data_IF_342520632002
#
_entry.id   IF_342520632002
#
_cell.length_a   1.000
_cell.length_b   1.000
_cell.length_c   1.000
_cell.angle_alpha   90.00
_cell.angle_beta   90.00
_cell.angle_gamma   90.00
#
_symmetry.space_group_name_H-M   'P 1'
#
loop_
_entity.id
_entity.type
_entity.pdbx_description
1 polymer ?
#
# COMPACT_ATOMS: atom_id res chain seq x y z
N UNK A 1 -67.06 11.53 -53.61
CA UNK A 1 -67.45 11.75 -55.04
C UNK A 1 -66.76 13.46 -55.38
N UNK A 2 -66.03 12.94 -56.69
CA UNK A 2 -65.04 14.37 -57.73
C UNK A 2 -63.87 14.21 -57.50
N UNK A 3 -62.58 13.37 -57.78
CA UNK A 3 -62.43 13.47 -59.04
C UNK A 3 -61.87 14.53 -59.80
N UNK A 4 -60.42 13.97 -60.36
CA UNK A 4 -59.80 14.92 -61.22
C UNK A 4 -58.93 16.06 -61.17
N UNK A 5 -58.13 16.33 -61.55
CA UNK A 5 -57.08 16.13 -62.70
C UNK A 5 -55.38 16.22 -62.75
N UNK A 6 -54.65 15.27 -63.25
CA UNK A 6 -53.04 15.96 -63.76
C UNK A 6 -52.51 17.11 -64.67
N UNK A 7 -51.93 17.35 -64.41
CA UNK A 7 -50.51 17.90 -65.39
C UNK A 7 -49.63 17.64 -65.00
N UNK A 8 -48.59 17.19 -66.52
CA UNK A 8 -47.34 16.61 -66.10
C UNK A 8 -46.68 17.46 -67.02
N UNK A 9 -45.08 17.98 -66.54
CA UNK A 9 -43.94 18.25 -66.82
C UNK A 9 -42.58 17.76 -67.37
N UNK A 10 -42.51 17.20 -68.21
CA UNK A 10 -40.97 16.55 -67.83
C UNK A 10 -39.85 17.84 -67.62
N UNK A 11 -39.10 17.67 -67.03
CA UNK A 11 -37.37 18.03 -67.73
C UNK A 11 -36.66 17.11 -67.38
N UNK A 12 -35.41 17.41 -68.05
CA UNK A 12 -34.52 16.42 -68.53
C UNK A 12 -33.39 16.25 -67.56
N UNK A 13 -32.84 15.05 -66.63
CA UNK A 13 -31.39 15.01 -66.15
C UNK A 13 -30.49 15.60 -66.72
N UNK A 14 -29.51 16.49 -66.71
CA UNK A 14 -27.94 16.10 -66.97
C UNK A 14 -27.28 16.71 -65.54
N UNK A 15 -26.75 14.99 -65.81
CA UNK A 15 -25.89 14.56 -64.49
C UNK A 15 -24.39 15.52 -64.60
N UNK A 16 -24.25 16.02 -64.06
CA UNK A 16 -22.69 17.24 -63.92
C UNK A 16 -22.05 16.15 -62.81
N UNK A 17 -21.05 15.07 -63.28
CA UNK A 17 -20.09 14.06 -62.75
C UNK A 17 -19.11 15.16 -61.99
N UNK A 18 -19.37 15.81 -60.83
CA UNK A 18 -18.47 16.44 -59.67
C UNK A 18 -17.41 15.34 -59.06
N UNK A 19 -16.44 15.38 -59.76
CA UNK A 19 -14.93 14.54 -59.22
C UNK A 19 -14.73 15.02 -57.90
N UNK A 20 -14.78 14.64 -56.88
CA UNK A 20 -14.33 15.37 -55.56
C UNK A 20 -12.83 15.11 -55.46
N UNK A 21 -12.21 16.80 -55.10
CA UNK A 21 -10.99 16.47 -55.24
C UNK A 21 -10.36 15.99 -53.94
N UNK A 22 -9.56 15.22 -54.07
CA UNK A 22 -8.31 14.25 -53.42
C UNK A 22 -7.37 15.30 -52.51
N UNK A 23 -8.19 15.59 -51.36
CA UNK A 23 -7.49 15.69 -50.47
C UNK A 23 -6.36 14.21 -49.60
N UNK A 24 -5.62 14.43 -49.44
CA UNK A 24 -4.82 13.35 -49.27
C UNK A 24 -4.78 14.00 -48.01
N UNK A 25 -5.43 13.14 -47.03
CA UNK A 25 -5.51 13.12 -45.47
C UNK A 25 -4.09 12.61 -45.36
N UNK A 26 -3.32 13.13 -44.28
CA UNK A 26 -2.47 13.09 -42.95
C UNK A 26 -2.62 11.52 -42.84
N UNK A 27 -1.72 10.49 -43.02
CA UNK A 27 -1.72 9.35 -42.35
C UNK A 27 -1.70 9.56 -40.82
N UNK A 28 -2.81 10.37 -40.21
CA UNK A 28 -2.57 10.02 -38.72
C UNK A 28 -2.41 8.86 -38.29
N UNK A 29 -0.68 8.25 -38.49
CA UNK A 29 -0.38 7.27 -37.40
C UNK A 29 -1.53 6.99 -36.39
N UNK A 30 -2.01 6.40 -35.95
CA UNK A 30 -2.79 5.90 -34.64
C UNK A 30 -1.54 5.77 -33.93
N UNK A 31 -1.21 7.03 -33.05
CA UNK A 31 -0.14 7.23 -31.77
C UNK A 31 -0.94 5.85 -31.06
N UNK A 32 -0.46 4.57 -30.79
CA UNK A 32 -0.41 4.00 -29.70
C UNK A 32 -0.16 4.66 -28.52
N UNK A 33 -1.61 4.79 -27.79
CA UNK A 33 -1.80 5.06 -26.76
C UNK A 33 -0.68 3.70 -25.92
N UNK A 34 1.00 4.33 -25.40
CA UNK A 34 1.82 3.19 -24.86
C UNK A 34 0.43 3.30 -23.49
N UNK A 35 1.08 1.92 -23.51
CA UNK A 35 0.06 1.35 -21.95
C UNK A 35 0.97 2.26 -20.81
N UNK A 36 0.58 3.25 -19.56
CA UNK A 36 0.97 3.70 -18.76
C UNK A 36 0.73 2.70 -17.83
N UNK A 37 1.72 2.09 -17.26
CA UNK A 37 2.00 1.07 -15.60
C UNK A 37 1.41 1.66 -14.93
N UNK A 38 1.21 1.45 -13.99
CA UNK A 38 0.68 1.92 -12.57
C UNK A 38 2.19 2.40 -11.89
N UNK A 39 2.35 3.36 -11.20
CA UNK A 39 3.31 3.88 -10.37
C UNK A 39 2.65 3.11 -8.65
N UNK A 40 3.45 3.02 -7.71
CA UNK A 40 2.82 3.09 -6.08
C UNK A 40 2.88 3.99 -4.94
N UNK A 41 2.19 5.05 -5.59
CA UNK A 41 2.14 6.34 -4.83
C UNK A 41 1.24 6.46 -3.20
N UNK A 42 0.94 4.91 -2.70
CA UNK A 42 0.77 5.11 -1.36
C UNK A 42 0.77 3.54 -0.73
N UNK A 43 0.95 3.65 0.66
CA UNK A 43 0.46 2.13 1.28
C UNK A 43 -0.02 1.35 0.42
N UNK A 44 0.43 -0.03 -0.20
CA UNK A 44 -0.37 -0.93 -0.77
C UNK A 44 -0.65 -0.56 -1.90
N UNK A 45 -0.24 -0.04 -2.71
CA UNK A 45 -0.19 0.59 -4.09
C UNK A 45 -1.62 1.54 -4.59
N UNK A 46 -1.53 1.54 -5.61
CA UNK A 46 -2.55 2.38 -6.48
C UNK A 46 -4.12 2.84 -5.44
N UNK A 47 -4.31 1.45 -5.67
CA UNK A 47 -5.75 1.24 -5.08
C UNK A 47 -5.38 1.25 -3.22
N UNK A 48 -4.25 1.20 -3.01
CA UNK A 48 -4.39 0.42 -0.93
C UNK A 48 -4.85 -1.32 -0.92
N UNK A 49 -5.07 -1.99 -2.12
CA UNK A 49 -5.39 -3.32 -1.66
C UNK A 49 -4.01 -4.35 -2.60
N UNK A 50 -2.92 -3.43 -2.75
CA UNK A 50 -1.62 -5.08 -2.93
C UNK A 50 -1.84 -5.22 -4.56
N UNK A 51 -2.90 -4.82 -4.76
CA UNK A 51 -2.73 -5.26 -6.49
C UNK A 51 -1.83 -4.04 -7.32
N UNK A 52 -0.92 -4.67 -8.88
CA UNK A 52 -0.36 -3.79 -9.57
C UNK A 52 -1.03 -4.22 -11.22
N UNK A 53 -1.13 -3.31 -11.86
CA UNK A 53 -1.53 -2.99 -12.86
C UNK A 53 -0.12 -2.65 -13.73
N UNK A 54 1.20 -3.94 -13.93
CA UNK A 54 2.22 -3.27 -14.66
C UNK A 54 2.81 -3.85 -15.73
N UNK A 55 3.62 -4.30 -16.00
CA UNK A 55 3.97 -4.99 -17.47
C UNK A 55 4.08 -6.41 -17.49
N UNK A 56 3.55 -7.49 -18.09
CA UNK A 56 3.51 -8.61 -17.77
C UNK A 56 5.32 -9.10 -17.74
N UNK A 57 5.60 -9.70 -16.94
CA UNK A 57 7.07 -10.55 -16.45
C UNK A 57 6.64 -11.96 -17.06
N UNK A 58 8.39 -12.19 -17.04
CA UNK A 58 8.75 -13.12 -17.65
C UNK A 58 8.96 -14.38 -15.96
N UNK A 59 8.43 -15.78 -16.39
CA UNK A 59 8.72 -16.49 -15.45
C UNK A 59 9.71 -17.60 -15.01
N UNK A 60 10.89 -17.16 -15.86
CA UNK A 60 12.26 -17.34 -15.86
C UNK A 60 12.87 -16.35 -15.70
N UNK A 61 14.02 -15.86 -14.63
CA UNK A 61 14.66 -14.90 -14.05
C UNK A 61 16.36 -15.29 -14.26
N UNK A 62 16.99 -14.46 -14.75
CA UNK A 62 18.71 -14.70 -14.82
C UNK A 62 19.25 -15.49 -13.62
N UNK A 63 20.04 -16.03 -13.93
CA UNK A 63 20.85 -16.53 -12.30
C UNK A 63 21.53 -16.15 -12.02
N UNK A 64 22.07 -15.21 -12.28
CA UNK A 64 22.73 -13.90 -11.87
C UNK A 64 22.26 -13.04 -11.09
N UNK A 65 20.81 -12.81 -11.23
CA UNK A 65 19.91 -12.00 -10.12
C UNK A 65 19.40 -10.65 -11.33
N UNK A 66 18.52 -9.82 -11.31
CA UNK A 66 18.05 -8.99 -11.75
C UNK A 66 19.08 -7.62 -12.05
N UNK A 67 18.68 -7.64 -13.36
CA UNK A 67 20.01 -5.83 -13.21
C UNK A 67 19.43 -4.97 -12.46
N UNK A 68 20.34 -4.56 -11.52
CA UNK A 68 20.66 -3.29 -10.89
C UNK A 68 20.97 -1.72 -11.47
N UNK A 69 19.68 -1.29 -11.16
CA UNK A 69 19.81 0.20 -11.71
C UNK A 69 20.88 1.35 -11.28
N UNK A 70 20.40 1.40 -10.03
CA UNK A 70 21.26 2.18 -9.62
C UNK A 70 20.71 1.57 -7.46
N UNK A 71 21.36 2.62 -6.74
CA UNK A 71 21.66 2.08 -5.20
C UNK A 71 21.98 3.70 -4.46
N UNK A 72 21.80 3.94 -3.10
CA UNK A 72 22.04 5.03 -2.35
C UNK A 72 22.09 4.44 -1.01
N UNK A 73 23.30 4.87 -0.08
CA UNK A 73 23.08 4.45 1.37
C UNK A 73 21.71 5.02 2.14
N UNK A 74 21.23 4.56 3.02
CA UNK A 74 20.07 5.12 3.53
C UNK A 74 19.80 4.97 4.92
N UNK A 75 19.63 5.60 6.24
CA UNK A 75 19.19 5.22 7.35
C UNK A 75 18.18 4.24 7.88
N UNK A 76 17.76 3.86 8.60
CA UNK A 76 17.02 2.96 9.26
C UNK A 76 16.03 3.06 9.40
N UNK A 77 15.18 2.43 9.31
CA UNK A 77 13.65 2.33 9.36
C UNK A 77 13.04 0.99 8.46
N UNK A 78 11.30 0.84 8.44
CA UNK A 78 10.75 -0.41 8.36
C UNK A 78 9.55 0.28 7.34
N UNK A 79 9.27 1.73 7.30
CA UNK A 79 8.66 2.01 6.06
C UNK A 79 8.53 2.00 5.00
N UNK A 80 7.48 1.58 4.17
CA UNK A 80 7.12 1.31 2.94
C UNK A 80 8.02 2.14 2.29
N UNK A 81 8.21 1.82 0.81
CA UNK A 81 8.77 2.99 -0.92
C UNK A 81 7.32 3.39 -1.48
N UNK A 82 7.17 4.95 -2.06
CA UNK A 82 6.12 4.97 -2.38
C UNK A 82 6.75 5.41 -3.59
N UNK A 83 6.27 5.49 -4.66
CA UNK A 83 6.41 6.24 -6.39
C UNK A 83 5.30 6.99 -6.99
N UNK A 84 5.94 7.96 -7.58
CA UNK A 84 4.79 9.04 -7.73
C UNK A 84 5.30 9.78 -8.85
N UNK A 85 4.98 9.99 -10.43
CA UNK A 85 5.48 11.28 -10.83
C UNK A 85 6.88 10.97 -11.21
N UNK A 86 7.49 9.64 -11.18
CA UNK A 86 8.79 9.34 -11.02
C UNK A 86 9.51 9.33 -10.51
N UNK A 87 9.26 10.22 -9.17
CA UNK A 87 9.34 10.57 -7.77
C UNK A 87 9.53 9.15 -6.99
N UNK A 88 10.53 9.11 -6.28
CA UNK A 88 10.58 7.89 -5.40
C UNK A 88 10.59 8.49 -4.24
N UNK A 89 10.08 8.35 -2.85
CA UNK A 89 9.94 8.59 -1.27
C UNK A 89 9.97 7.68 -0.57
N UNK A 90 10.80 8.26 0.31
CA UNK A 90 11.24 7.33 1.78
C UNK A 90 11.59 8.14 3.04
N UNK A 91 11.16 7.54 4.25
CA UNK A 91 11.54 7.89 4.93
C UNK A 91 12.89 7.35 5.84
N UNK A 92 13.78 7.90 6.63
CA UNK A 92 14.84 7.35 7.15
C UNK A 92 15.36 7.83 8.21
N UNK A 93 15.87 7.32 9.33
CA UNK A 93 16.59 7.49 10.52
C UNK A 93 18.05 7.43 9.95
N UNK A 94 19.01 8.90 10.08
CA UNK A 94 20.22 8.08 9.79
C UNK A 94 21.20 8.02 11.32
N UNK A 95 21.93 6.76 10.70
CA UNK A 95 22.96 6.67 12.00
C UNK A 95 24.05 7.81 12.49
N UNK A 96 24.94 7.52 13.17
CA UNK A 96 26.02 8.80 14.10
C UNK A 96 27.20 8.77 13.07
N UNK A 97 27.34 7.71 12.67
CA UNK A 97 28.74 7.27 11.64
C UNK A 97 29.07 6.24 11.10
N UNK A 98 29.65 6.27 9.48
CA UNK A 98 29.70 5.60 9.04
C UNK A 98 30.03 4.05 9.63
N UNK A 99 31.17 4.33 10.59
CA UNK A 99 30.82 2.78 11.39
C UNK A 99 29.77 2.24 11.86
N UNK A 100 28.94 3.18 12.17
CA UNK A 100 27.58 2.44 12.96
C UNK A 100 26.93 1.99 11.70
N UNK A 101 26.78 2.63 10.27
CA UNK A 101 26.43 2.57 9.26
C UNK A 101 26.66 0.69 8.87
N UNK A 102 27.86 0.12 8.90
CA UNK A 102 28.17 -0.91 8.99
C UNK A 102 27.37 -2.12 9.51
N UNK A 103 27.18 -1.54 11.30
CA UNK A 103 26.67 -2.48 12.23
C UNK A 103 25.06 -2.15 12.11
N UNK A 104 24.56 -1.85 11.53
CA UNK A 104 22.96 -0.91 11.28
C UNK A 104 22.22 -2.00 9.76
N UNK A 105 22.56 -3.20 9.73
CA UNK A 105 22.77 -4.24 8.74
C UNK A 105 21.55 -4.85 9.74
N UNK A 106 20.22 -5.83 8.95
CA UNK A 106 19.69 -6.32 9.91
C UNK A 106 18.54 -5.70 10.53
N UNK A 107 17.72 -6.56 10.60
CA UNK A 107 16.03 -5.95 10.86
C UNK A 107 16.19 -5.63 12.51
N UNK A 108 16.90 -6.57 13.20
CA UNK A 108 17.17 -5.65 14.51
C UNK A 108 18.12 -5.31 15.39
N UNK A 109 18.77 -4.06 14.28
CA UNK A 109 20.09 -3.19 14.85
C UNK A 109 19.84 -2.19 15.48
N UNK A 110 18.73 -1.92 16.99
CA UNK A 110 18.11 -1.29 16.98
C UNK A 110 19.59 -0.09 18.07
N UNK A 111 20.28 -1.27 18.59
CA UNK A 111 21.31 -0.58 19.50
C UNK A 111 22.90 0.11 18.62
N UNK A 112 22.57 0.56 17.51
CA UNK A 112 23.44 1.55 16.93
C UNK A 112 22.92 2.90 17.13
N UNK A 113 24.03 4.06 17.29
CA UNK A 113 23.91 4.88 17.92
C UNK A 113 23.24 5.27 16.50
N UNK A 114 22.21 6.60 16.79
CA UNK A 114 21.70 7.45 15.70
C UNK A 114 21.14 8.41 15.81
N UNK A 115 21.33 9.39 14.39
CA UNK A 115 20.80 10.74 15.05
C UNK A 115 19.72 11.07 15.31
N UNK A 116 19.30 12.21 16.09
CA UNK A 116 18.12 12.53 16.86
C UNK A 116 17.02 13.59 15.75
N UNK A 117 17.04 12.84 14.48
CA UNK A 117 16.36 13.35 13.27
C UNK A 117 15.55 11.95 12.74
N UNK A 118 14.45 12.99 11.79
CA UNK A 118 14.18 11.44 10.63
C UNK A 118 13.90 12.95 9.38
N UNK A 119 14.25 12.26 8.53
CA UNK A 119 13.89 12.49 7.17
C UNK A 119 12.77 12.17 6.41
N UNK A 120 12.67 12.78 5.45
CA UNK A 120 11.56 12.60 4.36
C UNK A 120 12.83 12.60 3.16
N UNK A 121 13.01 11.58 2.21
CA UNK A 121 13.80 11.95 1.01
C UNK A 121 13.29 11.78 -0.32
N UNK A 122 13.84 12.25 -1.24
CA UNK A 122 12.98 12.29 -2.52
C UNK A 122 13.95 12.07 -3.62
N UNK A 123 13.77 11.26 -4.62
CA UNK A 123 14.92 10.71 -5.58
C UNK A 123 14.17 10.94 -6.82
N UNK A 124 14.99 11.21 -7.87
CA UNK A 124 14.20 10.70 -9.40
C UNK A 124 14.79 9.22 -9.15
N UNK A 125 13.31 8.23 -9.92
CA UNK A 125 13.11 7.36 -10.09
C UNK A 125 13.77 6.58 -10.81
N UNK A 126 14.01 7.13 -11.79
CA UNK A 126 15.06 6.21 -13.15
C UNK A 126 16.28 6.61 -12.88
N UNK A 127 16.83 7.64 -12.92
CA UNK A 127 18.04 7.79 -11.96
C UNK A 127 18.83 7.10 -10.66
N UNK A 128 18.14 7.37 -9.35
CA UNK A 128 18.55 7.45 -8.43
C UNK A 128 18.65 8.95 -7.99
N UNK A 129 19.05 10.06 -8.74
CA UNK A 129 19.61 11.53 -8.37
C UNK A 129 18.63 12.08 -7.12
N UNK A 130 19.05 12.28 -5.83
CA UNK A 130 18.55 13.19 -4.83
C UNK A 130 17.88 14.14 -5.15
N UNK A 131 16.23 14.83 -5.20
CA UNK A 131 16.05 15.78 -5.41
C UNK A 131 15.88 16.84 -4.52
N UNK A 132 15.39 16.09 -3.18
CA UNK A 132 15.18 16.69 -1.76
C UNK A 132 15.33 15.79 -1.09
N UNK A 133 15.26 16.95 0.73
CA UNK A 133 15.43 16.03 1.65
C UNK A 133 15.12 17.37 2.33
N UNK A 134 13.49 16.27 3.43
CA UNK A 134 13.10 17.48 4.39
C UNK A 134 13.83 16.33 5.62
N UNK A 135 14.25 17.59 6.89
CA UNK A 135 14.85 16.70 8.15
C UNK A 135 14.19 17.56 8.72
N UNK A 136 13.57 16.55 10.03
CA UNK A 136 13.30 17.25 11.49
C UNK A 136 13.70 17.16 12.27
N UNK A 137 14.46 17.40 13.79
CA UNK A 137 14.52 16.42 14.84
C UNK A 137 13.28 16.04 15.49
N UNK A 138 13.79 14.26 15.76
CA UNK A 138 13.12 13.40 16.16
C UNK A 138 14.16 12.89 17.24
N UNK A 139 13.22 12.69 18.37
CA UNK A 139 13.82 12.34 19.21
C UNK A 139 13.14 11.43 20.25
N UNK A 140 13.87 10.07 19.78
CA UNK A 140 13.14 8.57 20.12
C UNK A 140 12.97 8.00 21.61
N UNK A 141 11.93 7.75 22.16
CA UNK A 141 12.24 7.93 23.80
C UNK A 141 10.81 6.58 23.92
N UNK A 142 11.84 5.47 25.30
CA UNK A 142 10.88 4.39 25.56
C UNK A 142 10.13 3.75 24.21
N UNK A 143 10.95 3.52 22.95
CA UNK A 143 10.66 2.42 21.87
C UNK A 143 11.64 1.05 22.21
N UNK A 144 10.52 0.25 22.27
CA UNK A 144 11.63 -1.03 22.42
C UNK A 144 12.64 -1.24 20.88
N UNK A 145 12.37 -1.15 20.06
CA UNK A 145 13.45 -0.75 19.10
C UNK A 145 13.07 0.47 18.26
N UNK A 146 14.17 1.12 17.78
CA UNK A 146 14.45 2.82 17.48
C UNK A 146 15.08 3.00 15.90
N UNK A 147 14.29 2.00 15.35
CA UNK A 147 15.64 2.14 13.92
C UNK A 147 15.32 3.09 13.08
N UNK A 148 14.27 3.40 12.56
CA UNK A 148 13.66 4.68 11.94
C UNK A 148 12.29 4.33 11.77
N UNK A 149 11.87 5.55 10.90
CA UNK A 149 10.12 5.08 10.60
C UNK A 149 9.13 4.44 9.73
N UNK A 150 8.17 4.25 10.22
CA UNK A 150 7.58 2.07 9.63
C UNK A 150 6.51 2.83 8.70
N UNK A 151 6.22 4.15 8.31
CA UNK A 151 5.20 4.82 7.54
C UNK A 151 5.55 4.99 6.32
N UNK A 152 4.86 4.46 4.93
CA UNK A 152 5.02 4.88 3.97
C UNK A 152 4.60 6.15 3.76
N UNK A 153 5.30 6.92 2.71
CA UNK A 153 4.84 8.27 2.60
C UNK A 153 3.26 8.30 1.61
N UNK A 154 2.59 8.58 1.84
CA UNK A 154 1.28 8.85 0.55
C UNK A 154 1.40 9.97 0.09
N UNK A 155 1.43 10.08 -1.40
CA UNK A 155 1.52 10.90 -2.58
C UNK A 155 0.30 11.02 -3.07
N UNK A 156 -0.67 12.10 -3.12
CA UNK A 156 -1.17 12.52 -4.02
C UNK A 156 -1.91 13.94 -4.70
N UNK A 157 -1.59 14.50 -5.62
CA UNK A 157 -2.20 16.02 -6.25
C UNK A 157 -0.76 16.38 -5.68
N UNK A 158 0.25 16.50 -6.25
CA UNK A 158 1.70 17.04 -5.98
C UNK A 158 2.01 17.30 -4.18
N UNK A 159 1.43 16.81 -3.68
CA UNK A 159 1.28 16.72 -1.70
C UNK A 159 1.82 15.46 -1.48
N UNK A 160 3.06 15.49 -0.65
CA UNK A 160 3.70 14.07 0.17
C UNK A 160 2.97 14.41 1.66
N UNK A 161 2.18 13.56 1.70
CA UNK A 161 2.12 13.08 3.50
C UNK A 161 2.85 12.29 4.19
N UNK A 162 3.09 12.43 5.19
CA UNK A 162 4.14 11.22 6.02
C UNK A 162 3.95 11.96 7.90
N UNK A 163 4.42 10.39 8.21
CA UNK A 163 3.98 10.37 9.47
C UNK A 163 5.31 9.27 10.04
N UNK A 164 5.82 10.10 11.10
CA UNK A 164 7.16 10.10 11.58
C UNK A 164 6.94 9.36 12.69
N UNK A 165 8.31 8.75 13.47
CA UNK A 165 7.69 7.61 14.24
C UNK A 165 7.10 7.99 15.80
N UNK A 166 7.52 9.05 16.17
CA UNK A 166 6.57 9.64 17.13
C UNK A 166 5.67 10.72 16.89
N UNK A 167 4.94 10.55 15.64
CA UNK A 167 3.95 10.95 16.04
C UNK A 167 4.29 12.45 14.83
N UNK A 168 5.11 12.57 14.71
CA UNK A 168 5.60 14.20 13.72
C UNK A 168 4.70 13.50 12.06
N UNK A 169 3.38 14.96 12.00
CA UNK A 169 3.28 14.67 10.60
C UNK A 169 3.11 15.60 9.72
N UNK A 170 3.53 15.58 8.78
CA UNK A 170 4.01 16.50 7.79
C UNK A 170 3.18 16.45 6.41
N UNK A 171 2.46 17.41 5.79
CA UNK A 171 2.42 17.80 3.79
C UNK A 171 3.23 18.58 3.80
N UNK A 172 4.05 17.91 2.71
CA UNK A 172 4.96 18.35 1.60
C UNK A 172 5.06 18.93 0.53
N UNK A 173 5.53 19.96 -0.22
CA UNK A 173 5.05 19.92 -1.52
C UNK A 173 6.24 18.83 -2.56
N UNK A 174 5.38 18.01 -3.18
CA UNK A 174 6.31 17.30 -3.60
C UNK A 174 7.06 17.24 -4.64
N UNK A 175 7.09 18.49 -5.07
CA UNK A 175 8.31 19.12 -5.78
C UNK A 175 9.52 19.74 -5.09
N UNK A 176 9.23 20.00 -3.70
CA UNK A 176 10.40 21.06 -3.41
C UNK A 176 10.65 20.15 -2.00
N UNK A 177 9.73 19.48 -1.39
CA UNK A 177 10.13 19.11 -0.13
C UNK A 177 9.82 20.13 1.23
N UNK A 178 9.53 21.30 0.62
CA UNK A 178 8.72 21.97 1.60
C UNK A 178 7.47 22.36 2.01
N UNK A 179 7.57 22.21 3.56
CA UNK A 179 6.57 22.36 4.43
C UNK A 179 5.08 23.11 3.69
N UNK A 180 4.24 22.22 3.64
CA UNK A 180 2.99 22.99 3.62
C UNK A 180 1.52 23.14 4.69
N UNK A 181 1.39 22.22 5.64
CA UNK A 181 1.42 22.13 7.24
C UNK A 181 2.48 21.02 8.43
N UNK A 182 2.12 21.47 9.14
CA UNK A 182 2.26 19.88 10.18
C UNK A 182 1.57 20.02 11.04
N UNK A 183 1.71 18.85 11.74
CA UNK A 183 0.82 18.27 13.05
C UNK A 183 1.71 17.53 13.68
N UNK A 184 1.55 16.99 15.11
CA UNK A 184 1.87 16.04 15.59
C UNK A 184 0.71 15.22 16.64
N UNK A 185 0.47 13.96 16.49
CA UNK A 185 0.11 12.81 16.62
C UNK A 185 -0.59 12.94 18.33
N UNK A 186 0.56 13.30 19.00
CA UNK A 186 0.21 13.31 20.71
C UNK A 186 -0.12 14.71 20.76
N UNK A 187 0.94 15.83 20.44
CA UNK A 187 0.35 17.36 21.12
C UNK A 187 -0.82 17.85 20.29
N UNK A 188 -1.05 17.76 19.31
CA UNK A 188 -2.26 18.30 18.78
C UNK A 188 -3.55 17.51 19.03
N UNK A 189 -3.52 16.12 19.27
CA UNK A 189 -4.81 15.37 19.37
C UNK A 189 -4.94 14.58 21.00
N UNK A 190 -4.32 14.52 21.37
CA UNK A 190 -3.99 13.51 22.60
C UNK A 190 -3.62 12.41 22.36
N UNK A 191 -3.01 11.57 21.18
CA UNK A 191 -2.53 10.34 20.79
C UNK A 191 -1.73 9.82 21.71
N UNK A 192 -1.32 8.35 21.85
CA UNK A 192 -0.50 8.04 22.72
C UNK A 192 0.68 7.17 21.36
N UNK A 193 2.19 7.48 21.68
CA UNK A 193 3.16 6.57 20.85
C UNK A 193 3.12 5.18 21.60
N UNK A 194 2.62 4.24 19.86
CA UNK A 194 2.75 2.94 20.92
C UNK A 194 4.38 2.30 21.10
N UNK A 195 4.33 0.97 21.88
CA UNK A 195 5.37 0.12 22.01
C UNK A 195 6.95 0.62 20.97
N UNK A 196 6.35 0.54 19.49
CA UNK A 196 7.29 0.53 18.62
C UNK A 196 7.07 1.53 17.22
N UNK A 197 6.41 2.66 17.73
CA UNK A 197 6.35 3.85 17.29
C UNK A 197 4.76 3.84 16.42
N UNK A 198 4.31 4.97 15.68
CA UNK A 198 3.37 4.89 15.30
C UNK A 198 3.64 4.72 13.53
N UNK A 199 3.13 3.74 12.88
CA UNK A 199 3.37 3.14 11.64
C UNK A 199 2.50 3.07 10.60
N UNK A 200 0.73 3.27 11.03
CA UNK A 200 0.18 3.75 10.02
C UNK A 200 -0.05 4.82 8.84
N UNK A 201 0.01 4.66 7.64
CA UNK A 201 0.16 5.37 6.40
C UNK A 201 -0.80 6.51 6.92
N UNK A 202 -0.50 7.75 6.71
CA UNK A 202 -1.82 8.48 6.40
C UNK A 202 -2.75 8.64 5.60
N UNK A 203 -3.68 8.31 5.18
CA UNK A 203 -4.71 7.94 4.44
C UNK A 203 -5.15 9.32 3.76
N UNK A 204 -5.07 9.51 2.48
CA UNK A 204 -5.80 9.96 1.86
C UNK A 204 -7.18 9.90 1.36
N UNK A 205 -8.61 10.80 1.77
CA UNK A 205 -9.63 10.42 1.39
C UNK A 205 -10.31 11.50 0.76
N UNK A 206 -10.35 11.88 -0.58
CA UNK A 206 -11.16 12.61 -1.28
C UNK A 206 -10.62 13.93 -0.78
N UNK A 207 -10.43 15.13 -0.34
CA UNK A 207 -9.96 16.43 0.58
C UNK A 207 -9.53 16.06 2.02
N UNK A 208 -9.37 14.73 2.31
CA UNK A 208 -8.79 14.92 4.34
C UNK A 208 -7.81 13.58 4.10
N UNK A 209 -7.27 14.20 4.92
CA UNK A 209 -6.09 12.74 5.14
C UNK A 209 -6.66 12.59 6.64
N UNK A 210 -6.93 11.44 6.80
CA UNK A 210 -7.40 10.56 8.17
C UNK A 210 -5.81 9.97 8.71
N UNK A 211 -5.66 10.29 9.96
CA UNK A 211 -4.50 9.87 10.85
C UNK A 211 -5.23 9.22 12.04
N UNK A 212 -4.45 8.69 12.96
CA UNK A 212 -4.54 7.83 13.74
C UNK A 212 -4.08 7.70 14.90
N UNK A 213 -4.25 8.69 15.59
CA UNK A 213 -3.24 9.54 17.22
C UNK A 213 -3.48 8.18 18.13
N UNK A 214 -4.62 7.95 18.10
CA UNK A 214 -4.81 6.59 19.04
C UNK A 214 -4.50 6.92 20.89
N UNK A 215 -5.50 7.63 21.36
CA UNK A 215 -5.85 8.02 22.76
C UNK A 215 -7.33 7.04 23.43
N UNK A 216 -7.04 7.37 24.92
CA UNK A 216 -8.28 6.71 25.64
C UNK A 216 -9.45 7.80 25.71
N UNK A 217 -8.63 8.74 25.28
CA UNK A 217 -10.10 9.74 25.38
C UNK A 217 -10.99 10.12 24.25
N UNK A 218 -12.22 10.40 24.34
CA UNK A 218 -13.36 10.40 22.78
C UNK A 218 -12.61 11.53 22.18
N UNK A 219 -12.33 11.28 20.70
CA UNK A 219 -12.05 11.89 19.60
C UNK A 219 -10.77 11.51 20.02
N UNK A 220 -9.73 11.23 20.14
CA UNK A 220 -8.46 10.68 20.50
C UNK A 220 -7.95 9.28 19.45
N UNK A 221 -9.31 8.73 19.10
CA UNK A 221 -8.30 7.14 18.17
C UNK A 221 -8.34 7.66 16.89
N UNK A 222 -9.19 8.67 16.13
CA UNK A 222 -9.02 9.27 14.57
C UNK A 222 -9.17 10.27 14.66
N UNK A 223 -8.46 10.60 13.58
CA UNK A 223 -8.69 12.12 13.33
C UNK A 223 -9.03 12.39 11.55
N UNK A 224 -9.50 13.68 11.09
CA UNK A 224 -9.60 14.04 9.90
C UNK A 224 -9.54 15.61 9.64
N UNK A 225 -8.16 15.40 8.85
CA UNK A 225 -7.55 17.23 8.56
C UNK A 225 -8.27 17.18 7.31
N UNK A 226 -8.20 18.47 6.59
CA UNK A 226 -8.61 19.05 5.33
C UNK A 226 -6.72 19.10 5.07
N UNK A 227 -6.86 18.14 3.97
CA UNK A 227 -5.67 17.83 3.56
C UNK A 227 -4.84 18.74 3.26
N UNK A 228 -5.07 20.02 2.46
CA UNK A 228 -4.55 20.95 2.02
C UNK A 228 -3.77 21.79 3.09
N UNK A 229 -4.63 22.36 4.15
CA UNK A 229 -4.34 23.18 5.00
C UNK A 229 -3.97 22.84 6.55
N UNK A 230 -4.61 21.21 6.96
CA UNK A 230 -4.37 20.31 8.41
C UNK A 230 -5.73 20.79 9.06
N UNK A 231 -6.03 21.55 9.03
CA UNK A 231 -7.19 22.04 9.55
C UNK A 231 -8.53 20.85 9.99
N UNK A 232 -8.72 20.63 11.15
CA UNK A 232 -9.56 19.63 11.48
C UNK A 232 -10.72 19.52 11.04
N UNK A 233 -11.41 18.44 10.45
CA UNK A 233 -12.89 18.54 9.81
C UNK A 233 -13.75 17.85 10.72
N UNK A 234 -12.75 16.53 11.51
CA UNK A 234 -13.90 16.05 12.31
C UNK A 234 -12.68 14.74 12.98
N UNK A 235 -13.44 14.40 14.46
CA UNK A 235 -12.48 13.28 15.34
C UNK A 235 -13.32 12.58 15.79
N UNK A 236 -12.94 11.58 16.54
CA UNK A 236 -13.65 10.43 16.77
C UNK A 236 -13.46 9.24 17.53
N UNK A 237 -14.53 8.64 18.09
CA UNK A 237 -13.70 7.28 18.81
C UNK A 237 -12.56 7.24 20.34
N UNK A 238 -12.58 5.96 21.04
CA UNK A 238 -11.44 6.32 21.73
C UNK A 238 -10.94 4.74 21.78
N UNK A 239 -9.64 4.81 21.33
CA UNK A 239 -8.96 3.52 21.39
C UNK A 239 -7.28 4.12 21.60
N UNK A 240 -6.76 2.93 21.94
CA UNK A 240 -5.04 3.09 21.42
C UNK A 240 -4.91 2.78 20.16
N UNK A 241 -3.52 3.73 19.39
CA UNK A 241 -3.35 3.25 18.54
C UNK A 241 -2.77 1.82 18.01
N UNK A 242 -3.19 1.00 16.73
CA UNK A 242 -3.17 0.74 15.75
C UNK A 242 -2.16 1.05 14.73
N UNK A 243 -1.55 -0.17 14.07
CA UNK A 243 -0.20 0.05 12.83
C UNK A 243 -1.11 -0.39 11.60
N UNK A 244 -2.22 -0.34 11.71
CA UNK A 244 -3.03 -0.78 10.18
C UNK A 244 -3.57 0.31 10.13
N UNK A 245 -3.40 0.61 8.31
CA UNK A 245 -3.97 1.86 7.78
C UNK A 245 -5.47 1.88 7.63
N UNK A 246 -5.88 2.98 7.96
CA UNK A 246 -7.70 2.13 7.44
C UNK A 246 -8.41 1.88 6.48
N UNK A 247 -9.44 1.17 6.54
CA UNK A 247 -9.75 0.77 5.06
C UNK A 247 -11.12 1.50 4.40
N UNK A 248 -11.05 2.33 3.82
CA UNK A 248 -12.42 2.38 2.86
C UNK A 248 -13.29 1.68 2.21
N UNK A 249 -14.39 0.84 2.69
CA UNK A 249 -15.19 0.26 1.97
C UNK A 249 -16.24 0.40 1.08
N UNK A 250 -17.17 -0.23 0.60
CA UNK A 250 -18.49 0.49 0.55
C UNK A 250 -19.30 -1.25 0.34
N UNK A 251 -20.48 -0.95 1.29
CA UNK A 251 -20.88 -1.90 1.29
C UNK A 251 -22.35 -1.20 1.50
N UNK A 252 -23.31 -2.46 1.01
CA UNK A 252 -24.70 -1.87 0.55
C UNK A 252 -24.79 -0.09 0.10
N UNK A 253 -24.03 0.32 -0.94
CA UNK A 253 -24.88 1.56 -1.64
C UNK A 253 -23.47 2.63 -0.31
N UNK A 254 -23.50 2.24 0.85
CA UNK A 254 -22.59 3.64 2.29
C UNK A 254 -21.63 3.23 2.20
N UNK A 255 -20.62 4.03 2.19
CA UNK A 255 -19.04 4.15 2.24
C UNK A 255 -19.04 3.85 3.71
N UNK A 256 -17.74 3.18 4.48
CA UNK A 256 -18.02 2.96 5.79
C UNK A 256 -16.29 3.55 6.16
N UNK A 257 -15.46 3.80 7.12
CA UNK A 257 -14.24 4.07 7.05
C UNK A 257 -13.93 2.83 8.52
N UNK A 258 -13.24 1.78 7.68
CA UNK A 258 -12.83 0.47 8.79
C UNK A 258 -11.40 0.85 9.77
N UNK A 259 -11.57 0.79 11.20
CA UNK A 259 -10.02 1.22 11.38
C UNK A 259 -10.17 -0.20 12.97
N UNK A 260 -9.08 -1.10 12.49
CA UNK A 260 -8.57 -1.62 13.08
C UNK A 260 -7.57 -1.02 13.96
N UNK A 261 -7.66 -1.11 15.78
CA UNK A 261 -7.04 -0.62 16.68
C UNK A 261 -7.40 -2.04 17.82
N UNK A 262 -6.08 -1.50 18.80
CA UNK A 262 -6.12 -2.66 19.63
C UNK A 262 -6.90 -3.32 20.39
N UNK A 263 -8.04 -2.58 20.48
CA UNK A 263 -9.14 -3.56 21.32
C UNK A 263 -10.42 -3.52 20.97
N UNK A 264 -10.41 -3.23 19.20
CA UNK A 264 -11.76 -3.04 18.60
C UNK A 264 -11.52 -3.22 16.92
N UNK A 265 -12.29 -4.04 16.49
CA UNK A 265 -12.67 -3.75 15.23
C UNK A 265 -13.71 -2.29 14.80
N UNK A 266 -13.63 -1.36 14.19
CA UNK A 266 -14.74 -0.18 14.30
C UNK A 266 -15.28 0.14 13.10
N UNK A 267 -16.12 0.50 12.79
CA UNK A 267 -16.78 1.61 11.23
C UNK A 267 -17.38 3.34 11.92
N UNK A 268 -17.10 4.01 10.81
CA UNK A 268 -17.20 4.86 10.78
C UNK A 268 -17.59 5.81 9.59
N UNK A 269 -18.33 6.66 9.71
CA UNK A 269 -18.70 7.62 8.54
C UNK A 269 -17.80 8.35 8.12
N UNK A 270 -17.13 8.17 6.76
CA UNK A 270 -15.65 8.81 6.67
C UNK A 270 -16.09 10.06 6.63
N UNK A 271 -16.90 10.81 6.32
CA UNK A 271 -17.38 12.29 5.86
C UNK A 271 -17.19 13.33 7.22
N UNK A 272 -18.12 12.41 8.41
CA UNK A 272 -18.33 12.98 9.58
C UNK A 272 -17.93 12.18 10.69
N UNK A 273 -17.22 11.22 10.69
CA UNK A 273 -16.59 10.21 11.60
C UNK A 273 -17.44 9.91 13.08
N UNK A 274 -18.95 9.95 12.62
CA UNK A 274 -19.60 9.47 13.25
C UNK A 274 -20.10 8.05 13.19
N UNK A 275 -20.02 7.35 14.47
CA UNK A 275 -19.71 5.77 14.38
C UNK A 275 -21.13 5.31 14.11
N UNK A 276 -20.56 4.39 13.54
CA UNK A 276 -21.68 3.17 13.05
C UNK A 276 -21.53 2.22 13.90
N UNK A 277 -20.33 1.21 14.09
CA UNK A 277 -20.16 -0.05 15.04
C UNK A 277 -18.90 -0.15 15.48
N UNK A 278 -19.15 -1.04 16.21
CA UNK A 278 -17.38 -1.34 17.05
C UNK A 278 -17.51 -2.95 17.28
N UNK A 279 -16.93 -3.72 16.93
CA UNK A 279 -16.85 -4.96 17.52
C UNK A 279 -15.49 -5.54 18.57
N UNK A 280 -15.61 -5.95 19.71
CA UNK A 280 -14.79 -6.02 20.42
C UNK A 280 -13.84 -7.14 20.20
N UNK A 281 -12.27 -6.50 20.64
CA UNK A 281 -10.84 -7.34 19.84
C UNK A 281 -9.60 -7.38 20.27
N UNK A 282 -9.69 -7.38 21.32
CA UNK A 282 -8.50 -7.02 22.31
C UNK A 282 -7.18 -8.00 21.99
N UNK A 283 -5.86 -7.54 21.91
CA UNK A 283 -5.04 -8.38 21.13
C UNK A 283 -3.54 -8.20 22.14
N UNK A 284 -2.97 -8.53 21.77
CA UNK A 284 -1.62 -9.22 22.88
C UNK A 284 -0.85 -7.87 22.42
N UNK A 285 0.13 -6.94 22.92
CA UNK A 285 0.56 -6.20 22.79
C UNK A 285 0.04 -4.83 21.48
N UNK A 286 -1.12 -5.12 21.22
CA UNK A 286 -1.32 -4.09 20.32
C UNK A 286 -1.09 -4.31 19.23
N UNK A 287 -0.80 -5.13 18.62
CA UNK A 287 -0.08 -5.46 17.50
C UNK A 287 -1.49 -5.52 16.33
N UNK A 288 -1.90 -4.29 15.96
CA UNK A 288 -3.17 -4.52 15.09
C UNK A 288 -2.06 -4.05 13.59
N UNK A 289 -2.23 -4.39 13.32
CA UNK A 289 -0.48 -4.23 11.92
C UNK A 289 -0.77 -4.77 10.74
N UNK A 290 -1.47 -5.66 10.46
CA UNK A 290 -1.56 -6.02 9.10
C UNK A 290 -3.37 -5.45 8.89
N UNK A 291 -3.21 -4.40 7.16
CA UNK A 291 -4.26 -3.77 6.87
C UNK A 291 -5.63 -4.93 6.86
N UNK A 292 -6.93 -4.09 7.46
CA UNK A 292 -7.82 -5.18 7.08
C UNK A 292 -8.31 -5.17 5.70
N UNK A 293 -9.03 -6.26 5.18
CA UNK A 293 -9.36 -6.72 3.56
C UNK A 293 -11.18 -6.95 3.88
N UNK A 294 -11.87 -6.54 2.73
CA UNK A 294 -13.34 -6.46 2.95
C UNK A 294 -13.69 -7.45 1.48
N UNK A 295 -14.58 -8.11 1.44
CA UNK A 295 -15.07 -8.38 0.13
C UNK A 295 -16.02 -9.44 0.73
N UNK A 296 -17.29 -9.52 -0.04
CA UNK A 296 -18.11 -10.46 0.06
C UNK A 296 -19.01 -9.58 1.26
N UNK A 297 -19.44 -8.66 1.55
CA UNK A 297 -19.97 -8.25 2.93
C UNK A 297 -19.14 -8.59 4.29
N UNK A 298 -17.96 -9.19 4.44
CA UNK A 298 -17.22 -9.93 5.18
C UNK A 298 -16.30 -8.71 5.09
N UNK A 299 -15.51 -8.19 7.01
CA UNK A 299 -14.37 -7.42 7.02
C UNK A 299 -13.58 -8.29 7.66
N UNK A 300 -12.43 -8.66 7.25
CA UNK A 300 -11.51 -9.54 8.04
C UNK A 300 -9.92 -8.73 8.66
N UNK A 301 -9.58 -9.20 9.68
CA UNK A 301 -8.74 -8.70 10.17
C UNK A 301 -7.90 -9.71 11.47
N UNK A 302 -6.44 -9.78 10.80
CA UNK A 302 -5.98 -10.86 10.79
C UNK A 302 -4.52 -10.69 12.48
N UNK A 303 -4.49 -11.31 13.33
CA UNK A 303 -3.98 -10.91 14.52
C UNK A 303 -2.78 -11.70 14.72
N UNK A 304 -1.93 -11.73 15.91
CA UNK A 304 -0.86 -12.41 15.17
C UNK A 304 -0.72 -13.47 16.64
N UNK A 305 -1.16 -13.20 17.80
CA UNK A 305 -1.10 -13.55 19.08
C UNK A 305 -2.86 -14.43 19.26
N UNK A 306 -3.43 -13.59 18.87
CA UNK A 306 -4.78 -13.95 18.92
C UNK A 306 -5.53 -14.19 18.29
N UNK A 307 -5.45 -14.92 17.01
CA UNK A 307 -6.00 -15.49 15.80
C UNK A 307 -6.56 -14.02 14.96
N UNK A 308 -7.66 -14.49 13.66
CA UNK A 308 -8.00 -13.66 12.79
C UNK A 308 -9.73 -13.80 12.95
N UNK A 309 -10.31 -12.49 13.01
CA UNK A 309 -12.04 -12.64 13.06
C UNK A 309 -12.35 -12.22 11.29
N UNK A 310 -13.75 -12.84 11.25
CA UNK A 310 -14.25 -12.04 10.13
C UNK A 310 -15.69 -11.53 10.34
N UNK A 311 -15.89 -10.47 10.27
CA UNK A 311 -17.24 -9.40 10.83
C UNK A 311 -18.17 -9.47 9.63
N UNK A 312 -19.08 -9.81 9.86
CA UNK A 312 -20.66 -9.93 8.64
C UNK A 312 -21.09 -8.21 9.00
N UNK A 313 -20.91 -7.69 7.86
CA UNK A 313 -21.98 -6.60 7.34
C UNK A 313 -22.98 -6.61 7.46
N UNK A 314 -24.20 -6.27 8.10
CA UNK A 314 -25.85 -6.20 7.92
C UNK A 314 -25.97 -5.33 6.77
N UNK A 315 -27.20 -5.16 6.82
CA UNK A 315 -27.80 -4.40 5.94
C UNK A 315 -28.41 -2.86 5.82
N UNK A 316 -27.66 -2.19 6.81
CA UNK A 316 -27.38 -1.03 7.78
C UNK A 316 -26.75 -0.90 8.02
N UNK A 317 -25.65 0.13 8.35
CA UNK A 317 -24.48 0.31 8.31
C UNK A 317 -23.90 0.42 9.66
N UNK A 318 -24.87 0.47 10.62
CA UNK A 318 -24.76 0.24 12.05
C UNK A 318 -24.68 -1.18 12.38
N UNK A 319 -25.64 -2.36 11.60
CA UNK A 319 -25.17 -3.64 11.85
C UNK A 319 -23.48 -4.72 11.39
N UNK A 320 -23.28 -4.65 12.45
CA UNK A 320 -22.30 -5.84 12.11
C UNK A 320 -22.28 -6.58 13.29
N UNK A 321 -21.42 -7.96 13.12
CA UNK A 321 -21.60 -9.22 13.76
C UNK A 321 -20.01 -10.01 13.48
N UNK A 322 -19.22 -10.87 14.59
CA UNK A 322 -18.69 -11.86 14.20
C UNK A 322 -19.27 -12.85 13.61
N UNK A 323 -18.69 -12.90 12.43
CA UNK A 323 -19.30 -14.54 11.82
C UNK A 323 -18.18 -15.48 11.59
N UNK A 324 -17.20 -15.37 12.03
CA UNK A 324 -15.98 -16.40 12.37
C UNK A 324 -15.15 -16.18 12.95
N UNK A 325 -14.12 -17.05 13.74
CA UNK A 325 -12.76 -17.03 14.32
C UNK A 325 -11.86 -17.76 14.47
N UNK A 326 -10.80 -17.38 13.96
CA UNK A 326 -9.62 -18.70 13.80
C UNK A 326 -8.44 -17.97 14.77
N UNK A 327 -7.93 -19.40 15.74
CA UNK A 327 -6.77 -18.84 16.86
C UNK A 327 -5.60 -19.61 16.42
N UNK A 328 -6.09 -20.63 15.35
CA UNK A 328 -4.31 -21.19 15.25
C UNK A 328 -3.80 -21.15 13.80
N UNK A 329 -4.52 -21.28 13.02
CA UNK A 329 -4.45 -21.61 11.53
C UNK A 329 -4.37 -19.88 10.82
N UNK A 330 -5.01 -19.03 11.18
CA UNK A 330 -4.57 -17.55 10.41
C UNK A 330 -4.30 -16.71 11.38
N UNK A 331 -2.88 -16.90 11.79
CA UNK A 331 -2.28 -15.77 12.65
C UNK A 331 -1.31 -14.85 11.80
N UNK A 332 -1.63 -13.80 11.37
CA UNK A 332 -1.16 -12.63 10.61
C UNK A 332 0.04 -11.93 11.59
N UNK A 333 0.66 -10.98 10.82
CA UNK A 333 1.37 -9.98 11.52
C UNK A 333 1.67 -8.70 10.78
N UNK A 334 2.80 -8.69 10.12
CA UNK A 334 3.66 -8.08 8.97
C UNK A 334 3.23 -8.05 7.26
N UNK A 335 1.86 -8.82 7.45
CA UNK A 335 1.74 -9.25 6.04
C UNK A 335 0.21 -9.34 5.55
N UNK A 336 0.02 -7.89 4.85
CA UNK A 336 -2.14 -8.21 4.64
C UNK A 336 -2.03 -9.42 3.51
N UNK A 337 -3.10 -9.75 3.65
CA UNK A 337 -3.62 -11.09 2.92
C UNK A 337 -3.91 -10.35 2.18
N UNK A 338 -3.62 -10.94 0.81
CA UNK A 338 -4.44 -11.07 -0.72
C UNK A 338 -6.00 -12.08 -0.52
N UNK A 339 -7.18 -11.47 -1.42
CA UNK A 339 -8.00 -12.23 -1.82
C UNK A 339 -8.20 -12.40 -3.16
N UNK A 340 -8.74 -13.39 -3.40
CA UNK A 340 -9.44 -13.29 -5.28
C UNK A 340 -10.16 -14.98 -5.34
N UNK A 341 -11.49 -14.36 -5.78
CA UNK A 341 -12.46 -15.83 -5.92
C UNK A 341 -12.91 -16.31 -4.99
N UNK A 342 -13.36 -15.31 -3.95
CA UNK A 342 -13.67 -16.90 -2.46
C UNK A 342 -13.00 -17.44 -1.65
N UNK A 343 -11.27 -16.95 -1.97
CA UNK A 343 -10.23 -17.33 -0.84
C UNK A 343 -9.19 -16.42 -0.83
N UNK A 344 -8.70 -16.60 0.77
CA UNK A 344 -7.59 -15.43 0.87
C UNK A 344 -6.23 -15.98 1.50
N UNK A 345 -5.17 -15.19 1.19
CA UNK A 345 -3.60 -15.98 1.13
C UNK A 345 -3.03 -14.78 2.35
N UNK A 346 -2.73 -15.42 3.40
CA UNK A 346 -2.48 -14.97 4.78
C UNK A 346 -1.00 -15.75 4.89
N UNK A 347 0.23 -14.98 5.93
CA UNK A 347 1.28 -15.54 6.16
C UNK A 347 1.49 -15.73 7.43
N UNK A 348 1.29 -16.94 7.48
CA UNK A 348 0.57 -17.95 9.26
C UNK A 348 2.12 -17.81 9.78
N UNK A 349 2.26 -17.62 10.97
CA UNK A 349 3.23 -17.45 11.95
C UNK A 349 3.92 -19.16 11.93
N UNK A 350 3.08 -19.79 11.91
CA UNK A 350 3.58 -21.40 12.16
C UNK A 350 3.55 -21.87 10.72
N UNK A 351 2.49 -22.17 10.11
CA UNK A 351 2.34 -22.78 8.92
C UNK A 351 2.73 -22.05 7.43
N UNK A 352 3.32 -20.92 7.46
CA UNK A 352 3.67 -20.11 5.96
C UNK A 352 2.56 -19.40 5.51
N UNK A 353 2.56 -19.02 4.26
CA UNK A 353 1.39 -18.99 3.15
C UNK A 353 0.34 -19.85 3.07
N UNK A 354 -0.32 -19.82 3.81
CA UNK A 354 -1.83 -20.21 4.21
C UNK A 354 -2.93 -19.93 3.51
N UNK A 355 -3.70 -20.54 2.42
CA UNK A 355 -4.74 -20.17 1.82
C UNK A 355 -6.17 -20.75 2.39
N UNK A 356 -7.30 -19.79 2.48
CA UNK A 356 -8.60 -20.15 3.15
C UNK A 356 -9.63 -19.43 2.79
N UNK A 357 -10.88 -20.44 2.88
CA UNK A 357 -12.11 -20.24 2.02
C UNK A 357 -12.24 -18.63 3.08
N UNK A 358 -12.93 -17.21 2.41
CA UNK A 358 -13.29 -16.39 3.05
C UNK A 358 -14.04 -16.35 3.59
N UNK A 359 -15.18 -16.97 2.93
CA UNK A 359 -16.65 -17.20 3.71
C UNK A 359 -16.67 -17.67 5.07
N UNK A 360 -15.60 -18.59 5.40
CA UNK A 360 -16.31 -19.67 6.57
C UNK A 360 -14.70 -19.20 7.55
N UNK A 361 -13.34 -18.96 7.03
CA UNK A 361 -11.88 -19.00 7.70
C UNK A 361 -11.24 -20.74 7.44
N UNK A 362 -12.12 -21.62 6.52
CA UNK A 362 -11.87 -23.16 6.55
C UNK A 362 -10.34 -22.75 5.75
N UNK A 363 -9.19 -23.10 6.42
CA UNK A 363 -7.53 -23.73 5.89
C UNK A 363 -8.00 -24.70 4.61
N UNK A 364 -7.97 -24.42 3.39
CA UNK A 364 -7.30 -25.24 2.47
C UNK A 364 -6.21 -25.93 2.39
N UNK A 365 -5.04 -25.11 1.74
CA UNK A 365 -3.36 -25.73 2.22
C UNK A 365 -2.74 -24.48 3.45
N UNK A 366 -1.44 -25.04 3.18
CA UNK A 366 -0.46 -23.95 3.63
C UNK A 366 1.03 -24.62 2.85
N UNK A 367 1.88 -23.55 2.84
CA UNK A 367 2.89 -24.41 1.88
C UNK A 367 4.51 -24.39 2.93
N UNK A 368 3.89 -24.85 4.17
CA UNK A 368 4.64 -25.23 4.59
C UNK A 368 5.81 -24.58 5.10
N UNK A 369 5.81 -23.19 5.07
CA UNK A 369 6.83 -22.25 5.39
C UNK A 369 8.23 -22.29 3.48
N UNK A 370 7.77 -22.76 2.74
CA UNK A 370 8.23 -23.01 1.90
C UNK A 370 8.38 -21.30 1.02
N UNK A 371 7.73 -20.65 0.69
CA UNK A 371 7.78 -18.96 0.55
C UNK A 371 8.88 -18.22 1.31
N UNK A 372 8.34 -18.42 2.34
CA UNK A 372 9.25 -17.72 3.44
C UNK A 372 9.66 -19.02 4.70
N UNK A 373 11.19 -19.36 4.67
CA UNK A 373 11.57 -20.20 5.40
C UNK A 373 11.41 -19.55 6.71
N UNK A 374 10.77 -20.62 7.98
CA UNK A 374 10.41 -20.01 9.54
C UNK A 374 11.33 -20.27 10.16
N UNK A 375 12.74 -19.54 9.46
CA UNK A 375 13.95 -19.25 10.56
C UNK A 375 14.06 -18.18 11.31
N UNK A 376 12.48 -17.27 11.07
CA UNK A 376 12.64 -16.70 11.88
C UNK A 376 11.47 -15.86 13.02
N UNK A 377 11.42 -15.64 14.36
CA UNK A 377 10.45 -15.58 15.21
C UNK A 377 8.74 -14.70 14.38
N UNK A 378 9.24 -13.87 13.44
CA UNK A 378 8.38 -13.05 13.17
C UNK A 378 7.90 -13.42 11.57
N UNK A 379 7.67 -14.22 10.62
CA UNK A 379 7.52 -14.20 9.67
C UNK A 379 6.78 -13.04 8.81
N UNK A 380 7.68 -12.07 7.88
CA UNK A 380 6.83 -11.20 6.80
C UNK A 380 7.28 -11.50 5.68
N UNK A 381 6.05 -11.22 4.98
CA UNK A 381 6.04 -10.82 3.62
C UNK A 381 5.29 -9.68 2.97
N UNK A 382 5.55 -9.23 1.99
CA UNK A 382 4.50 -8.08 0.86
C UNK A 382 4.12 -9.27 0.29
N UNK A 383 2.76 -9.11 -0.15
CA UNK A 383 2.30 -9.84 -0.95
C UNK A 383 1.84 -9.06 -2.14
N UNK A 384 1.37 -9.14 -3.17
CA UNK A 384 0.74 -8.12 -4.95
C UNK A 384 0.19 -9.22 -5.65
N UNK A 385 -0.73 -8.96 -5.89
CA UNK A 385 -1.29 -9.65 -7.56
C UNK A 385 -0.84 -8.37 -8.46
N UNK A 386 -0.93 -9.31 -9.74
CA UNK A 386 -0.24 -9.17 -10.76
C UNK A 386 -1.64 -8.94 -11.95
N UNK A 387 -1.78 -7.75 -12.31
CA UNK A 387 -3.35 -7.83 -12.84
C UNK A 387 -3.71 -8.39 -13.81
N UNK A 388 -2.76 -8.07 -14.44
CA UNK A 388 -2.20 -8.63 -16.10
C UNK A 388 -2.24 -9.84 -16.55
N UNK A 389 -1.48 -10.67 -15.21
CA UNK A 389 -1.22 -11.87 -15.37
C UNK A 389 -1.53 -13.30 -14.18
N UNK A 390 -3.05 -13.27 -14.28
CA UNK A 390 -3.39 -14.00 -12.90
C UNK A 390 -3.39 -15.37 -13.01
N UNK A 391 -3.03 -16.26 -12.32
CA UNK A 391 -3.08 -16.17 -11.10
C UNK A 391 -1.58 -15.75 -10.35
N UNK A 392 -1.03 -15.10 -10.67
CA UNK A 392 0.23 -14.37 -10.69
C UNK A 392 0.22 -13.37 -9.36
N UNK A 393 1.28 -13.62 -8.75
CA UNK A 393 1.59 -12.85 -7.15
C UNK A 393 2.76 -12.36 -7.09
N UNK A 394 3.48 -11.03 -6.95
CA UNK A 394 5.47 -11.36 -6.62
C UNK A 394 4.89 -10.84 -5.02
N UNK A 395 5.78 -11.60 -4.16
CA UNK A 395 6.09 -11.61 -3.41
C UNK A 395 7.29 -10.86 -2.36
N UNK A 396 7.88 -10.09 -1.64
CA UNK A 396 9.33 -10.00 -1.20
C UNK A 396 8.76 -10.16 0.28
N UNK A 397 10.15 -11.38 0.80
CA UNK A 397 9.93 -11.55 1.78
C UNK A 397 10.82 -11.17 3.27
N UNK A 398 10.79 -11.54 4.25
CA UNK A 398 11.69 -10.95 5.18
C UNK A 398 13.33 -11.15 4.88
N UNK A 399 13.73 -12.09 4.02
CA UNK A 399 14.80 -12.59 3.63
C UNK A 399 15.65 -11.52 2.68
N UNK A 400 14.64 -10.99 2.50
CA UNK A 400 14.92 -9.74 0.64
C UNK A 400 14.91 -10.48 -0.35
N UNK A 401 14.21 -12.06 -0.62
CA UNK A 401 13.96 -12.23 -1.34
C UNK A 401 12.68 -12.14 -2.21
N UNK A 402 12.45 -11.57 -3.48
CA UNK A 402 11.37 -11.34 -4.24
C UNK A 402 11.26 -12.43 -5.45
N UNK A 403 9.73 -12.93 -4.95
CA UNK A 403 9.47 -14.28 -5.69
C UNK A 403 8.12 -13.96 -6.59
N UNK A 404 8.34 -14.37 -7.54
CA UNK A 404 7.08 -14.90 -8.50
C UNK A 404 6.66 -16.30 -8.15
N UNK A 405 5.37 -16.30 -7.80
CA UNK A 405 4.10 -17.33 -7.64
C UNK A 405 2.99 -16.95 -8.14
N UNK A 406 2.40 -18.37 -8.71
CA UNK A 406 0.88 -18.99 -8.62
C UNK A 406 0.46 -19.32 -7.21
N UNK A 407 -0.44 -18.28 -7.00
CA UNK A 407 -1.49 -18.55 -5.73
C UNK A 407 -2.64 -18.64 -6.45
N UNK A 408 -3.45 -20.19 -5.70
CA UNK A 408 -4.62 -20.16 -5.95
C UNK A 408 -5.66 -21.67 -5.13
N UNK A 409 -6.49 -22.09 -5.51
CA UNK A 409 -7.07 -22.63 -4.32
C UNK A 409 -6.33 -24.48 -4.51
N UNK A 410 -5.41 -24.38 -5.41
CA UNK A 410 -5.14 -26.14 -5.74
C UNK A 410 -3.75 -25.65 -5.02
N UNK A 411 -3.14 -24.64 -4.80
CA UNK A 411 -1.79 -24.84 -4.20
C UNK A 411 -1.10 -23.27 -4.50
N UNK A 412 0.19 -23.64 -3.94
CA UNK A 412 1.14 -22.44 -4.06
C UNK A 412 2.07 -23.38 -5.55
N UNK A 413 2.70 -22.25 -5.94
CA UNK A 413 3.72 -22.53 -7.41
C UNK A 413 4.99 -21.49 -7.36
N UNK A 414 5.65 -21.59 -7.18
CA UNK A 414 6.72 -20.59 -7.66
C UNK A 414 7.24 -20.82 -8.76
N UNK A 415 7.49 -19.89 -9.16
CA UNK A 415 7.93 -19.60 -10.69
C UNK A 415 9.63 -18.94 -10.69
N UNK A 416 9.68 -18.23 -10.32
CA UNK A 416 11.14 -17.30 -9.90
C UNK A 416 11.35 -16.97 -8.79
N UNK A 417 12.87 -16.65 -8.05
CA UNK A 417 13.43 -16.23 -6.88
C UNK A 417 14.60 -15.45 -7.07
N UNK A 418 14.75 -14.32 -6.67
CA UNK A 418 15.93 -13.84 -6.79
C UNK A 418 15.98 -12.71 -5.21
N UNK A 419 17.44 -12.75 -4.74
CA UNK A 419 17.29 -12.13 -3.73
C UNK A 419 18.31 -10.61 -3.82
N UNK A 420 16.90 -9.35 -3.21
CA UNK A 420 17.34 -8.33 -3.84
C UNK A 420 18.15 -7.81 -2.77
N UNK A 421 17.94 -7.33 -1.44
CA UNK A 421 18.39 -6.31 -0.79
C UNK A 421 18.73 -6.95 0.70
N UNK A 422 18.93 -8.56 0.91
CA UNK A 422 19.14 -8.81 2.21
C UNK A 422 17.88 -8.49 3.17
N UNK A 423 17.99 -9.24 4.84
CA UNK A 423 16.80 -8.71 5.50
C UNK A 423 16.03 -7.63 5.46
N UNK A 424 14.84 -7.60 5.42
CA UNK A 424 14.26 -6.29 4.98
C UNK A 424 12.46 -6.66 5.65
N UNK A 425 11.63 -5.73 6.47
CA UNK A 425 10.72 -6.04 6.72
C UNK A 425 9.69 -4.64 5.75
N UNK A 426 10.36 -3.62 5.32
CA UNK A 426 9.79 -2.95 4.39
C UNK A 426 9.09 -3.47 3.00
N UNK A 427 8.14 -2.64 2.82
CA UNK A 427 7.48 -2.75 1.90
C UNK A 427 7.79 -2.28 0.30
N UNK A 428 8.42 -2.94 -0.51
CA UNK A 428 8.69 -2.53 -1.96
C UNK A 428 7.82 -1.42 -2.59
N UNK A 429 8.07 -0.51 -3.29
CA UNK A 429 7.32 -0.25 -4.29
C UNK A 429 7.68 -0.28 -6.15
N UNK A 430 6.62 -0.39 -7.08
CA UNK A 430 6.47 -0.67 -8.68
C UNK A 430 6.61 0.47 -9.44
N UNK A 431 7.33 1.15 -10.00
CA UNK A 431 6.96 1.83 -11.16
C UNK A 431 7.52 1.46 -12.69
N UNK A 432 6.67 1.64 -13.68
CA UNK A 432 7.02 1.09 -14.75
C UNK A 432 7.34 -0.40 -15.19
N UNK A 433 8.63 -0.77 -15.56
CA UNK A 433 9.28 -2.22 -15.00
C UNK A 433 10.35 -2.37 -13.86
N UNK A 434 10.18 -1.15 -12.71
CA UNK A 434 11.36 -1.22 -11.92
C UNK A 434 10.50 -1.72 -10.52
N UNK A 435 11.34 -2.22 -9.55
CA UNK A 435 11.05 -2.26 -8.16
C UNK A 435 11.84 -2.00 -7.32
N UNK A 436 11.58 -0.63 -6.26
CA UNK A 436 12.39 -0.53 -5.48
C UNK A 436 12.40 -0.92 -4.10
N UNK A 437 13.69 -1.30 -3.53
CA UNK A 437 13.88 -2.18 -2.45
C UNK A 437 14.71 -1.41 -1.25
N UNK A 438 14.40 -1.55 0.18
CA UNK A 438 15.28 -1.13 1.20
C UNK A 438 15.40 -1.96 2.36
N UNK A 439 16.53 -1.54 2.70
CA UNK A 439 17.17 -2.77 4.05
C UNK A 439 17.21 -1.14 5.23
N UNK A 440 17.69 -1.31 6.35
CA UNK A 440 18.52 -0.52 7.13
C UNK A 440 19.80 0.22 6.70
N UNK A 441 20.17 -0.09 5.79
CA UNK A 441 20.95 0.53 5.05
C UNK A 441 21.45 1.37 3.83
N UNK A 442 20.54 0.87 3.12
CA UNK A 442 20.27 1.49 1.38
C UNK A 442 19.08 1.22 0.79
N UNK A 443 19.05 1.59 -0.40
CA UNK A 443 17.94 2.07 -0.98
C UNK A 443 18.14 1.33 -2.49
N UNK A 444 17.56 0.35 -3.23
CA UNK A 444 17.88 -0.22 -4.82
C UNK A 444 16.88 -0.55 -4.84
N UNK A 445 17.39 0.07 -6.64
CA UNK A 445 16.45 -0.19 -7.77
C UNK A 445 16.47 -1.21 -8.92
N UNK A 446 16.16 -1.91 -8.82
CA UNK A 446 16.48 -3.43 -10.27
C UNK A 446 15.29 -2.82 -11.39
N UNK A 447 15.79 -3.46 -12.65
CA UNK A 447 14.75 -3.66 -13.88
C UNK A 447 14.20 -4.93 -13.47
N UNK A 448 12.61 -5.50 -13.69
CA UNK A 448 12.12 -6.60 -13.77
C UNK A 448 11.90 -7.21 -15.17
N UNK A 449 11.88 -8.37 -15.19
CA UNK A 449 12.04 -9.00 -16.48
C UNK A 449 11.35 -8.99 -16.86
N UNK A 450 10.55 -8.31 -18.33
CA UNK A 450 9.34 -7.88 -18.84
C UNK A 450 9.41 -9.06 -20.09
N UNK A 451 8.20 -9.19 -20.73
CA UNK A 451 7.96 -9.91 -21.82
C UNK A 451 8.48 -9.25 -23.06
N UNK A 452 7.76 -8.04 -22.95
CA UNK A 452 8.22 -7.47 -24.25
C UNK A 452 8.94 -5.73 -23.96
N UNK A 453 10.02 -5.50 -24.25
CA UNK A 453 10.79 -4.39 -24.25
C UNK A 453 10.27 -3.44 -23.65
N UNK A 454 10.45 -2.48 -23.07
CA UNK A 454 9.45 -0.96 -23.01
C UNK A 454 10.68 -0.39 -23.47
N UNK A 455 10.17 -0.20 -24.77
CA UNK A 455 11.58 1.19 -25.34
C UNK A 455 11.20 2.12 -24.72
N UNK A 456 12.20 2.92 -24.24
CA UNK A 456 12.20 4.16 -24.52
C UNK A 456 11.24 5.10 -23.07
N UNK A 457 10.91 4.64 -21.89
CA UNK A 457 9.64 5.32 -21.43
C UNK A 457 9.77 6.85 -21.22
N UNK A 458 8.59 7.81 -21.47
CA UNK A 458 8.76 8.72 -22.68
C UNK A 458 9.75 9.73 -21.46
#
# INVERSE_FOLDING_TARGET
MRVFALNSLLMLFCLISLKPAVTETPNLTRANPRATWEEWPQWRGPRGDGTWNGPPLKTTWPESGLKKLWSHELGGGYGGISVANRKLYVMDRPVASSEDQQKAAGIHSHRVARQKIERVLCFDAQTGQQIWAHTYPCDYRDLDYGNGPRAAPTIIDDLVYTLGTMGDVYCLSAKTGKVIWKKHLVEDFGGKVPQWGYAAAPYVLGDMVILLPGGKEQGTAVVALDRKTGVERWRSLSDTAGYATPLLIKHQGRSQLIIWSPNHIHSVDPQSGNHFWSVPYKITYGVAIANPIAHEGLVFVAGYWDGSKAIQLGTQPEEAELKWEDRRTLRGLMSQPLYRDGYAYLLDKKFGLTCFEFATGKKIWDDKNQMTPGNTRNPQATLIWLKQQEPRALILNSDGDLILAELDPSGYRELARTNLIGETWAHPAYAENRIFVRSNTRIIAYELPVLESIDESP
#
